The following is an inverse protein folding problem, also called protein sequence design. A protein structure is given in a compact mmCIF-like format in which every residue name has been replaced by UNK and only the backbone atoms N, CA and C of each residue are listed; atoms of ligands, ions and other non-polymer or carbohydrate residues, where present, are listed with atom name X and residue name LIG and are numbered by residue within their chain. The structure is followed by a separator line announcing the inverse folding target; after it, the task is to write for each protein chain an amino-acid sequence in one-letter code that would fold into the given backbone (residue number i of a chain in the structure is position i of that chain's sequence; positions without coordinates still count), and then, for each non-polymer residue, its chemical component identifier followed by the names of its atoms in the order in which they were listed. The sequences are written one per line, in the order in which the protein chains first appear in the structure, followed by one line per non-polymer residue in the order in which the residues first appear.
data_IF_639635767325
#
_entry.id   IF_639635767325
#
_cell.length_a   1.000
_cell.length_b   1.000
_cell.length_c   1.000
_cell.angle_alpha   90.00
_cell.angle_beta   90.00
_cell.angle_gamma   90.00
#
_symmetry.space_group_name_H-M   'P 1'
#
loop_
_entity.id
_entity.type
_entity.pdbx_description
1 polymer ?
#
# COMPACT_ATOMS: atom_id res chain seq x y z
N UNK A 1 -0.33 -10.03 11.79
CA UNK A 1 -1.30 -8.46 11.37
C UNK A 1 -0.68 -7.98 12.03
N UNK A 2 -0.92 -7.58 13.62
CA UNK A 2 -0.13 -6.10 13.93
C UNK A 2 1.10 -6.12 13.69
N UNK A 3 1.73 -7.10 13.25
CA UNK A 3 3.43 -7.15 13.34
C UNK A 3 3.54 -6.41 11.74
N UNK A 4 3.00 -6.34 10.88
CA UNK A 4 2.93 -6.13 9.61
C UNK A 4 2.96 -4.42 9.32
N UNK A 5 1.36 -4.20 10.17
CA UNK A 5 0.77 -2.89 10.18
C UNK A 5 2.07 -1.90 11.16
N UNK A 6 2.84 -2.03 12.12
CA UNK A 6 3.39 -1.84 13.41
C UNK A 6 4.79 -1.67 12.64
N UNK A 7 5.35 -2.59 11.77
CA UNK A 7 6.59 -2.60 10.62
C UNK A 7 6.53 -1.15 10.01
N UNK A 8 5.54 -1.01 9.07
CA UNK A 8 4.83 -0.24 8.14
C UNK A 8 4.96 1.05 9.22
N UNK A 9 3.99 1.46 10.15
CA UNK A 9 4.10 2.61 10.84
C UNK A 9 5.77 3.15 11.92
N UNK A 10 6.49 2.14 12.14
CA UNK A 10 7.72 1.88 12.70
C UNK A 10 9.05 2.46 11.60
N UNK A 11 8.74 1.91 10.18
CA UNK A 11 9.27 2.00 8.77
C UNK A 11 9.20 3.34 8.56
N UNK A 12 8.15 4.17 8.84
CA UNK A 12 7.66 5.17 8.40
C UNK A 12 8.22 6.02 9.44
N UNK A 13 7.71 5.97 10.80
CA UNK A 13 8.26 6.63 11.68
C UNK A 13 9.76 7.04 11.85
N UNK A 14 10.51 6.05 11.34
CA UNK A 14 11.81 5.92 11.68
C UNK A 14 12.74 6.73 10.23
N UNK A 15 11.84 6.39 9.23
CA UNK A 15 12.51 7.40 7.93
C UNK A 15 12.16 9.04 8.34
N UNK A 16 11.30 9.28 8.67
CA UNK A 16 10.80 10.58 9.15
C UNK A 16 11.51 11.44 10.43
N UNK A 17 11.63 10.43 11.37
CA UNK A 17 13.05 10.77 12.52
C UNK A 17 14.79 10.84 12.17
N UNK A 18 14.84 9.87 11.12
CA UNK A 18 16.28 9.81 11.01
C UNK A 18 16.26 10.29 9.70
N UNK A 19 15.67 10.23 8.71
CA UNK A 19 16.31 11.11 7.64
C UNK A 19 15.42 12.21 7.49
N UNK A 20 16.13 13.18 8.15
CA UNK A 20 15.91 14.91 8.08
C UNK A 20 16.93 15.38 6.47
N UNK A 21 16.31 14.10 5.94
CA UNK A 21 17.01 14.64 4.21
C UNK A 21 16.25 15.27 3.32
N UNK A 22 16.74 16.51 3.15
CA UNK A 22 15.53 17.38 2.21
C UNK A 22 15.64 16.03 1.14
N UNK A 23 14.11 16.03 1.09
CA UNK A 23 14.39 15.20 -0.51
C UNK A 23 13.74 16.41 -1.94
N UNK A 24 14.93 15.84 -2.78
CA UNK A 24 14.84 16.72 -3.87
C UNK A 24 13.48 16.66 -4.37
N UNK A 25 12.80 17.77 -5.32
CA UNK A 25 11.60 17.89 -5.72
C UNK A 25 11.17 16.50 -7.00
N UNK A 26 12.56 16.12 -7.42
CA UNK A 26 12.88 15.84 -8.31
C UNK A 26 11.85 14.01 -8.16
N UNK A 27 12.69 13.77 -6.67
CA UNK A 27 12.81 12.25 -6.22
C UNK A 27 10.51 11.80 -5.78
N UNK A 28 10.36 13.16 -5.96
CA UNK A 28 9.09 13.17 -4.81
C UNK A 28 7.86 12.37 -5.19
N UNK A 29 7.74 12.46 -6.09
CA UNK A 29 6.70 11.62 -7.01
C UNK A 29 7.31 10.10 -7.27
N UNK A 30 8.56 9.60 -7.65
CA UNK A 30 8.73 8.84 -7.20
C UNK A 30 8.85 7.86 -6.50
N UNK A 31 9.00 8.37 -4.63
CA UNK A 31 9.04 8.03 -3.47
C UNK A 31 7.44 8.06 -3.06
N UNK A 32 6.34 9.25 -3.30
CA UNK A 32 5.08 8.95 -3.66
C UNK A 32 4.43 7.74 -4.13
N UNK A 33 4.80 7.32 -5.24
CA UNK A 33 4.62 6.15 -5.73
C UNK A 33 4.74 4.65 -5.36
N UNK A 34 6.26 4.80 -4.41
CA UNK A 34 6.37 3.32 -3.67
C UNK A 34 5.67 3.70 -2.56
N UNK A 35 5.35 4.88 -1.57
CA UNK A 35 4.87 4.87 -0.65
C UNK A 35 3.13 4.28 -1.07
N UNK A 36 2.63 4.58 -2.25
CA UNK A 36 1.42 4.56 -2.48
C UNK A 36 1.22 2.76 -2.58
N UNK A 37 1.63 2.53 -3.50
CA UNK A 37 2.47 0.81 -3.68
C UNK A 37 2.50 -0.07 -2.25
N UNK A 38 3.38 0.18 -1.40
CA UNK A 38 3.46 -0.24 -0.05
C UNK A 38 2.15 0.18 0.69
N UNK A 39 1.32 0.66 0.48
CA UNK A 39 0.19 1.16 1.07
C UNK A 39 -0.86 0.40 0.49
N UNK A 40 -1.08 0.04 -0.97
CA UNK A 40 -1.67 -0.53 -1.34
C UNK A 40 -1.85 -2.28 -0.90
N UNK A 41 -0.39 -2.76 -0.94
CA UNK A 41 -0.09 -4.30 -0.80
C UNK A 41 -0.13 -3.87 1.27
N UNK A 42 -0.55 -3.32 2.13
CA UNK A 42 -0.34 -3.31 3.51
C UNK A 42 -2.05 -3.49 3.66
N UNK A 43 -2.69 -2.76 2.31
CA UNK A 43 -4.34 -3.05 2.58
C UNK A 43 -4.53 -4.28 2.13
N UNK A 44 -3.80 -4.67 0.95
CA UNK A 44 -4.29 -6.41 0.64
C UNK A 44 -3.40 -7.25 1.43
N UNK A 45 -2.74 -7.37 2.28
CA UNK A 45 -2.41 -8.30 2.96
C UNK A 45 -3.27 -7.99 4.35
N UNK A 46 -3.74 -6.93 4.89
CA UNK A 46 -4.67 -7.09 5.85
C UNK A 46 -6.11 -7.84 5.49
N UNK A 47 -6.28 -7.48 4.06
CA UNK A 47 -7.77 -8.05 3.47
C UNK A 47 -7.00 -10.17 3.62
N UNK A 48 -6.21 -10.57 2.60
CA UNK A 48 -5.79 -11.40 2.86
C UNK A 48 -5.58 -12.21 3.61
N UNK A 49 -5.48 -11.62 5.33
CA UNK A 49 -5.81 -12.29 7.02
C UNK A 49 -7.45 -12.36 7.39
N UNK A 50 -8.16 -11.23 7.02
CA UNK A 50 -9.72 -11.90 7.05
C UNK A 50 -10.06 -12.62 6.47
N UNK A 51 -9.44 -12.90 5.13
CA UNK A 51 -10.13 -14.45 4.61
C UNK A 51 -9.26 -15.31 4.25
N UNK A 52 -8.06 -15.75 5.65
CA UNK A 52 -7.58 -16.48 6.12
C UNK A 52 -6.65 -17.13 4.97
N UNK A 53 -5.92 -16.58 4.01
CA UNK A 53 -4.94 -16.25 2.93
C UNK A 53 -3.72 -15.79 2.72
N UNK A 54 -3.52 -15.18 4.17
CA UNK A 54 -2.46 -14.38 4.29
C UNK A 54 -1.12 -15.40 4.08
N UNK A 55 -0.30 -15.22 3.25
CA UNK A 55 1.00 -15.52 3.25
C UNK A 55 2.28 -14.00 3.63
N UNK A 56 2.76 -14.47 4.51
CA UNK A 56 3.86 -13.51 4.59
C UNK A 56 5.35 -13.23 3.83
N UNK A 57 5.63 -14.30 3.23
CA UNK A 57 6.36 -14.38 1.70
C UNK A 57 6.04 -13.40 0.88
N UNK A 58 4.69 -13.63 0.51
CA UNK A 58 3.90 -13.26 -1.06
C UNK A 58 3.28 -11.63 -0.52
N UNK A 59 3.37 -11.59 0.93
CA UNK A 59 3.72 -10.42 0.83
C UNK A 59 5.05 -9.10 1.19
N UNK A 60 5.87 -9.95 1.67
CA UNK A 60 6.92 -9.08 1.29
C UNK A 60 7.40 -8.88 0.69
N UNK A 61 7.74 -9.83 -0.65
CA UNK A 61 8.02 -9.78 -1.89
C UNK A 61 6.96 -8.63 -3.11
N UNK A 62 5.31 -8.51 -2.63
CA UNK A 62 4.77 -7.86 -3.05
C UNK A 62 4.86 -6.68 -3.13
N UNK A 63 5.44 -6.20 -1.69
CA UNK A 63 5.26 -4.91 -1.05
C UNK A 63 6.89 -4.16 -1.26
N UNK A 64 8.10 -5.01 -1.13
CA UNK A 64 9.44 -4.36 -2.39
C UNK A 64 9.11 -4.34 -3.99
N UNK A 65 9.12 -5.57 -4.21
CA UNK A 65 8.54 -5.70 -5.63
C UNK A 65 7.52 -5.15 -6.51
N UNK A 66 6.60 -4.05 -5.61
CA UNK A 66 5.34 -3.40 -5.96
C UNK A 66 6.00 -2.13 -6.03
N UNK A 67 6.75 -1.61 -4.49
CA UNK A 67 7.16 -0.55 -4.53
C UNK A 67 8.14 0.25 -5.37
N UNK A 68 9.38 -1.04 -6.07
CA UNK A 68 10.40 -0.60 -6.67
C UNK A 68 9.76 -0.36 -8.48
N UNK A 69 8.75 -1.40 -8.46
CA UNK A 69 7.91 -1.32 -9.94
C UNK A 69 7.41 0.20 -9.75
N UNK A 70 6.72 0.36 -9.29
CA UNK A 70 5.88 1.90 -8.98
C UNK A 70 6.76 3.16 -9.05
N UNK A 71 7.67 2.98 -8.48
CA UNK A 71 8.86 3.79 -8.46
C UNK A 71 9.92 3.79 -9.79
N UNK A 72 9.95 3.10 -11.00
CA UNK A 72 10.26 2.14 -11.48
C UNK A 72 9.77 2.84 -12.81
N UNK A 73 8.19 2.88 -13.09
CA UNK A 73 7.28 2.99 -13.88
C UNK A 73 7.48 4.91 -13.70
N UNK A 74 7.29 5.19 -12.48
CA UNK A 74 7.62 6.98 -12.41
C UNK A 74 8.58 7.23 -13.03
N UNK A 75 9.80 6.75 -13.10
CA UNK A 75 10.89 6.85 -13.71
C UNK A 75 10.94 7.25 -15.10
N UNK A 76 10.62 5.94 -15.41
CA UNK A 76 10.16 5.87 -17.50
C UNK A 76 9.22 6.60 -18.07
N UNK A 77 8.11 7.31 -17.25
CA UNK A 77 7.51 7.99 -17.26
C UNK A 77 8.18 9.26 -17.52
N UNK A 78 8.51 9.56 -16.20
CA UNK A 78 9.74 11.46 -16.71
C UNK A 78 10.46 11.10 -17.68
N UNK A 79 11.33 9.99 -17.83
CA UNK A 79 12.46 9.91 -19.11
C UNK A 79 11.81 9.56 -20.44
N UNK A 80 10.15 8.89 -20.96
CA UNK A 80 9.76 9.16 -22.20
C UNK A 80 8.83 10.55 -21.91
N UNK A 81 8.84 11.44 -21.28
CA UNK A 81 7.85 12.63 -21.21
C UNK A 81 6.41 12.08 -21.13
N UNK A 82 6.25 10.90 -20.62
CA UNK A 82 4.53 10.69 -20.33
C UNK A 82 3.73 10.54 -19.47
N UNK A 83 2.95 10.71 -18.90
CA UNK A 83 2.09 11.15 -17.55
C UNK A 83 1.98 9.08 -17.35
N UNK A 84 2.78 8.58 -16.50
CA UNK A 84 2.73 6.97 -16.63
C UNK A 84 2.78 7.33 -15.18
N UNK A 85 2.92 8.67 -14.16
CA UNK A 85 2.60 8.84 -12.81
C UNK A 85 1.38 8.56 -12.37
N UNK A 86 0.42 9.22 -13.22
CA UNK A 86 -0.88 9.44 -12.90
C UNK A 86 -1.83 7.92 -13.41
N UNK A 87 -1.33 7.39 -14.33
CA UNK A 87 -1.57 5.69 -14.83
C UNK A 87 -1.28 4.75 -13.51
N UNK A 88 -0.34 4.97 -12.78
CA UNK A 88 0.60 4.47 -11.70
C UNK A 88 -0.45 4.44 -10.47
N UNK A 89 -1.11 5.71 -10.50
CA UNK A 89 -1.65 6.36 -9.21
C UNK A 89 -3.09 5.68 -9.17
N UNK A 90 -3.64 5.75 -10.48
CA UNK A 90 -4.95 5.18 -10.26
C UNK A 90 -5.30 4.04 -10.56
N UNK A 91 -4.07 3.39 -11.21
CA UNK A 91 -3.97 1.94 -11.09
C UNK A 91 -4.14 0.92 -9.48
N UNK A 92 -2.50 1.51 -9.04
CA UNK A 92 -2.37 1.57 -7.49
C UNK A 92 -3.37 1.72 -6.51
N UNK A 93 -3.83 3.49 -6.56
CA UNK A 93 -5.02 3.79 -5.44
C UNK A 93 -6.30 3.15 -6.01
N UNK A 94 -6.60 2.57 -7.42
CA UNK A 94 -7.98 2.11 -7.28
C UNK A 94 -8.04 0.84 -6.41
N UNK A 95 -6.92 0.19 -6.62
CA UNK A 95 -6.63 -1.79 -5.85
C UNK A 95 -6.75 -1.02 -4.27
N UNK A 96 -5.81 -0.03 -3.93
CA UNK A 96 -5.91 0.40 -2.43
C UNK A 96 -7.56 0.39 -1.97
N UNK A 97 -8.38 1.32 -3.03
CA UNK A 97 -10.00 1.70 -1.95
C UNK A 97 -10.65 0.01 -2.63
N UNK A 98 -10.31 -0.95 -3.55
CA UNK A 98 -11.02 -2.20 -3.66
C UNK A 98 -10.76 -2.52 -2.15
N UNK A 99 -9.55 -2.84 -2.03
CA UNK A 99 -8.95 -3.98 -0.47
C UNK A 99 -9.74 -2.99 0.89
N UNK A 100 -9.88 -1.98 0.51
CA UNK A 100 -10.15 -1.23 1.57
C UNK A 100 -11.92 -1.27 1.70
N UNK A 101 -12.77 -0.85 0.62
CA UNK A 101 -13.82 -1.39 0.41
C UNK A 101 -14.35 -2.52 1.00
N UNK A 102 -13.75 -4.05 0.80
CA UNK A 102 -13.94 -5.18 1.10
C UNK A 102 -13.43 -5.55 2.53
N UNK A 103 -12.49 -4.75 3.04
CA UNK A 103 -12.21 -5.11 4.38
C UNK A 103 -13.60 -4.51 5.14
N UNK A 104 -13.78 -2.87 4.76
CA UNK A 104 -14.91 -2.00 5.46
C UNK A 104 -15.88 -3.81 5.75
N UNK A 105 -16.67 -3.72 4.25
CA UNK A 105 -17.23 -5.11 4.07
C UNK A 105 -17.49 -5.89 4.65
N UNK A 106 -16.29 -6.42 4.97
CA UNK A 106 -16.27 -7.89 6.00
C UNK A 106 -16.31 -7.53 7.92
N UNK A 107 -16.36 -6.35 7.95
CA UNK A 107 -16.45 -5.48 9.10
C UNK A 107 -18.17 -5.51 9.55
N UNK A 108 -18.83 -4.98 8.76
CA UNK A 108 -20.08 -4.58 8.38
C UNK A 108 -20.81 -5.78 8.80
N UNK A 109 -20.50 -6.57 8.24
CA UNK A 109 -21.66 -8.06 7.83
C UNK A 109 -21.10 -9.05 9.33
N UNK A 110 -19.85 -9.26 9.88
CA UNK A 110 -19.63 -9.44 11.82
C UNK A 110 -20.55 -8.75 12.35
N UNK A 111 -20.92 -7.27 11.92
CA UNK A 111 -21.34 -6.65 12.86
C UNK A 111 -23.27 -6.72 12.85
N UNK A 112 -23.48 -6.84 11.88
CA UNK A 112 -24.75 -7.70 11.44
C UNK A 112 -24.72 -8.94 12.02
N UNK A 113 -24.62 -9.75 11.65
CA UNK A 113 -24.58 -11.35 12.00
C UNK A 113 -24.66 -11.30 13.74
N UNK A 114 -23.84 -10.29 14.37
CA UNK A 114 -23.95 -10.11 15.74
C UNK A 114 -25.24 -9.78 16.27
N UNK A 115 -25.87 -9.23 15.75
CA UNK A 115 -27.07 -8.46 15.92
C UNK A 115 -28.27 -9.25 15.51
N UNK A 116 -28.62 -10.10 14.43
CA UNK A 116 -29.57 -11.07 14.64
C UNK A 116 -29.36 -12.38 15.51
N UNK A 117 -27.92 -12.62 16.01
CA UNK A 117 -28.28 -13.59 17.53
C UNK A 117 -28.39 -13.34 18.44
N UNK A 118 -28.67 -12.03 18.92
CA UNK A 118 -28.93 -11.61 20.65
C UNK A 118 -30.56 -11.01 20.51
#
# INVERSE_FOLDING_TARGET
MAIGMLGLLLGLLLAYLVLDIPIPAEWASYLSLAALAGLDTAFGGWRAALEGRFHPDVFVSGFVVNALLASLLAYLGDRMGVDLFLAAVVTLGGRMFLNLSIIRRYYLNQWSLRRTRG
#
